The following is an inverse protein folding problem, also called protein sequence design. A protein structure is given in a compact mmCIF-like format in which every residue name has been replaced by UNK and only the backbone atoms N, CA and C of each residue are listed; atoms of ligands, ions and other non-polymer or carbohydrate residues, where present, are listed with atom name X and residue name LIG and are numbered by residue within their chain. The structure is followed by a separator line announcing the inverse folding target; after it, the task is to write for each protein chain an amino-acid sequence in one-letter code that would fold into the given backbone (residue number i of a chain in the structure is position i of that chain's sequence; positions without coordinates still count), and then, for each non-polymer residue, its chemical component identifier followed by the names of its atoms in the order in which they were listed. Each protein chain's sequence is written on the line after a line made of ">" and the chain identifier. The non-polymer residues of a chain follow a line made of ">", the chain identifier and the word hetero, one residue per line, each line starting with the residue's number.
data_IF_717477223110
#
_entry.id   IF_717477223110
#
_cell.length_a   1.000
_cell.length_b   1.000
_cell.length_c   1.000
_cell.angle_alpha   90.00
_cell.angle_beta   90.00
_cell.angle_gamma   90.00
#
_symmetry.space_group_name_H-M   'P 1'
#
loop_
_entity.id
_entity.type
_entity.pdbx_description
1 polymer ?
#
# COMPACT_ATOMS: atom_id res chain seq x y z
N UNK A 1 0.69 13.04 8.86
CA UNK A 1 1.28 12.22 9.13
C UNK A 1 1.65 10.83 7.93
N UNK A 2 2.88 11.34 7.36
CA UNK A 2 2.80 10.06 6.06
C UNK A 2 3.33 8.77 6.79
N UNK A 3 2.77 7.54 6.52
CA UNK A 3 2.89 6.40 6.66
C UNK A 3 4.09 6.25 5.45
N UNK A 4 5.11 4.82 6.42
CA UNK A 4 6.13 4.42 6.44
C UNK A 4 5.62 3.44 4.79
N UNK A 5 6.55 3.03 4.22
CA UNK A 5 6.04 1.82 3.52
C UNK A 5 5.90 0.27 4.23
N UNK A 6 6.67 0.29 5.35
CA UNK A 6 6.68 -0.61 5.83
C UNK A 6 5.27 -0.98 6.68
N UNK A 7 4.29 0.30 7.09
CA UNK A 7 3.42 0.39 7.57
C UNK A 7 2.03 -0.03 6.63
N UNK A 8 2.71 0.72 5.22
CA UNK A 8 1.71 0.39 4.40
C UNK A 8 1.13 -0.73 3.75
N UNK A 9 2.31 -1.37 3.78
CA UNK A 9 2.56 -2.77 3.33
C UNK A 9 1.57 -4.12 4.80
N UNK A 10 2.16 -3.02 6.39
CA UNK A 10 1.73 -4.28 6.83
C UNK A 10 -0.39 -3.82 7.01
N UNK A 11 -0.31 -3.07 6.49
CA UNK A 11 -1.90 -2.89 6.65
C UNK A 11 -2.48 -3.20 5.10
N UNK A 12 -1.76 -3.41 4.05
CA UNK A 12 -2.61 -4.12 2.95
C UNK A 12 -2.59 -5.66 2.70
N UNK A 13 -1.81 -6.08 4.09
CA UNK A 13 -1.63 -7.46 4.25
C UNK A 13 -2.88 -8.04 5.30
N UNK A 14 -3.07 -7.30 6.07
CA UNK A 14 -4.37 -6.81 6.90
C UNK A 14 -5.76 -6.99 5.95
N UNK A 15 -5.51 -6.47 5.36
CA UNK A 15 -6.75 -6.02 4.30
C UNK A 15 -6.89 -6.92 3.42
N UNK A 16 -5.98 -7.88 3.07
CA UNK A 16 -6.11 -8.92 2.18
C UNK A 16 -6.58 -10.13 2.63
N UNK A 17 -6.40 -10.74 4.17
CA UNK A 17 -6.54 -11.32 5.05
C UNK A 17 -7.85 -11.30 5.77
N UNK A 18 -8.29 -10.20 5.84
CA UNK A 18 -10.13 -9.94 6.05
C UNK A 18 -11.09 -10.16 4.56
N UNK A 19 -10.22 -10.26 3.13
CA UNK A 19 -11.13 -10.33 2.43
C UNK A 19 -10.94 -12.08 2.14
N UNK A 20 -9.80 -12.31 2.07
CA UNK A 20 -10.24 -14.12 1.90
C UNK A 20 -10.77 -14.51 3.25
N UNK A 21 -11.11 -14.18 4.62
CA UNK A 21 -11.78 -14.34 5.52
C UNK A 21 -13.57 -14.03 5.03
N UNK A 22 -13.97 -15.48 4.51
CA UNK A 22 -15.51 -15.47 3.44
C UNK A 22 -16.41 -15.06 4.37
N UNK A 23 -16.29 -14.24 5.66
CA UNK A 23 -17.01 -13.50 6.13
C UNK A 23 -17.63 -12.18 5.76
N UNK A 24 -16.82 -11.83 5.06
CA UNK A 24 -17.04 -10.42 4.60
C UNK A 24 -17.63 -10.05 3.31
N UNK A 25 -18.71 -9.41 3.91
CA UNK A 25 -19.68 -9.19 3.13
C UNK A 25 -19.58 -8.38 1.97
N UNK A 26 -20.72 -8.22 1.00
CA UNK A 26 -19.82 -7.42 -0.26
C UNK A 26 -20.02 -5.82 -0.36
N UNK A 27 -19.85 -5.17 0.35
CA UNK A 27 -19.91 -3.92 0.67
C UNK A 27 -19.04 -3.33 1.12
N UNK A 28 -18.38 -4.12 2.25
CA UNK A 28 -17.14 -4.13 2.79
C UNK A 28 -15.82 -4.96 2.51
N UNK A 29 -16.50 -5.87 1.09
CA UNK A 29 -15.62 -6.18 0.41
C UNK A 29 -14.75 -5.18 -1.09
N UNK A 30 -15.88 -4.67 -1.25
CA UNK A 30 -15.83 -3.25 -2.25
C UNK A 30 -14.84 -2.09 -0.86
N UNK A 31 -15.21 -1.41 0.13
CA UNK A 31 -14.65 -0.52 0.93
C UNK A 31 -13.29 -0.95 0.61
N UNK A 32 -12.66 -2.36 1.48
CA UNK A 32 -11.61 -2.76 1.61
C UNK A 32 -10.70 -3.03 0.20
N UNK A 33 -11.33 -3.29 -0.86
CA UNK A 33 -10.41 -3.60 -1.72
C UNK A 33 -10.37 -1.67 -2.39
N UNK A 34 -11.14 -0.87 -2.55
CA UNK A 34 -10.87 0.63 -2.40
C UNK A 34 -9.87 0.97 -1.56
N UNK A 35 -9.43 0.82 -0.64
CA UNK A 35 -8.50 1.09 0.42
C UNK A 35 -7.35 0.40 0.14
N UNK A 36 -7.43 -0.70 -0.31
CA UNK A 36 -6.23 -1.40 -0.82
C UNK A 36 -5.60 -1.01 -1.92
N UNK A 37 -6.40 -0.58 -2.78
CA UNK A 37 -5.81 0.18 -4.28
C UNK A 37 -5.17 1.59 -3.73
N UNK A 38 -5.98 2.14 -2.82
CA UNK A 38 -5.09 3.74 -2.22
C UNK A 38 -3.73 3.53 -1.35
N UNK A 39 -3.90 2.34 -0.85
CA UNK A 39 -2.71 1.87 -0.39
C UNK A 39 -1.52 1.58 -1.37
N UNK A 40 -1.64 0.79 -2.46
CA UNK A 40 -0.78 0.13 -3.54
C UNK A 40 -0.19 1.71 -4.24
N UNK A 41 -0.87 2.36 -4.45
CA UNK A 41 -0.92 3.52 -4.93
C UNK A 41 0.33 4.30 -4.01
N UNK A 42 0.20 4.89 -2.38
CA UNK A 42 1.08 5.34 -2.14
C UNK A 42 2.29 4.61 -1.55
N UNK A 43 2.25 3.47 -1.86
CA UNK A 43 4.03 2.67 -2.48
C UNK A 43 4.25 2.83 -3.14
N UNK A 44 4.02 2.77 -4.32
CA UNK A 44 4.07 3.29 -5.81
C UNK A 44 4.97 4.78 -5.22
N UNK A 45 4.13 5.42 -5.24
CA UNK A 45 4.94 6.94 -4.52
C UNK A 45 6.05 7.04 -3.85
N UNK A 46 5.96 6.12 -2.60
CA UNK A 46 7.08 6.19 -1.94
C UNK A 46 8.56 5.50 -2.46
N UNK A 47 7.69 4.36 -3.52
CA UNK A 47 9.06 3.57 -4.04
C UNK A 47 9.98 4.56 -5.17
N UNK A 48 8.80 5.33 -6.11
CA UNK A 48 9.49 6.24 -6.78
C UNK A 48 10.53 7.34 -6.78
N UNK A 49 9.99 7.75 -5.15
CA UNK A 49 10.68 8.79 -4.48
C UNK A 49 12.21 8.23 -4.47
N UNK A 50 12.22 6.97 -3.74
CA UNK A 50 13.26 6.59 -2.95
C UNK A 50 14.37 5.65 -4.26
N UNK A 51 13.73 6.13 -5.38
CA UNK A 51 14.40 5.44 -6.82
C UNK A 51 15.31 6.62 -7.17
N UNK A 52 14.35 7.67 -7.13
CA UNK A 52 14.85 9.09 -7.77
C UNK A 52 15.80 9.63 -6.56
N UNK A 53 15.98 9.33 -5.41
CA UNK A 53 17.16 9.99 -4.38
C UNK A 53 18.09 8.56 -4.88
N UNK A 54 18.01 7.80 -4.60
CA UNK A 54 19.31 6.85 -5.35
C UNK A 54 19.79 6.97 -6.72
N UNK A 55 19.20 7.34 -7.60
CA UNK A 55 19.64 8.18 -8.86
C UNK A 55 20.55 9.59 -9.10
N UNK A 56 20.38 9.61 -7.96
CA UNK A 56 20.48 11.32 -8.08
C UNK A 56 21.88 11.20 -7.12
N UNK A 57 22.26 10.17 -6.10
CA UNK A 57 23.38 9.96 -5.43
C UNK A 57 24.21 8.67 -6.68
N UNK A 58 23.84 8.08 -7.06
CA UNK A 58 24.69 6.99 -7.82
C UNK A 58 25.53 7.70 -9.19
N UNK A 59 25.02 9.43 -9.40
CA UNK A 59 25.53 10.11 -10.73
C UNK A 59 27.00 10.73 -10.63
N UNK A 60 27.20 11.07 -9.11
CA UNK A 60 28.57 11.53 -8.78
C UNK A 60 29.95 10.76 -9.25
#
# INVERSE_FOLDING_TARGET
>A
MTKSYEELISELKEIVKKIEDNDTGLDESIALYERGALIVRQCEELLASAELKISMLGRD
#
